data_IF_766754418804
#
_entry.id   IF_766754418804
#
_cell.length_a   1.000
_cell.length_b   1.000
_cell.length_c   1.000
_cell.angle_alpha   90.00
_cell.angle_beta   90.00
_cell.angle_gamma   90.00
#
_symmetry.space_group_name_H-M   'P 1'
#
loop_
_entity.id
_entity.type
_entity.pdbx_description
1 polymer ?
#
# COMPACT_ATOMS: atom_id res chain seq x y z
N UNK A 1 10.41 23.10 -114.12
CA UNK A 1 8.67 22.42 -115.13
C UNK A 1 7.91 21.85 -114.22
N UNK A 2 6.83 22.31 -114.31
CA UNK A 2 6.03 21.77 -113.05
C UNK A 2 5.35 20.50 -113.39
N UNK A 3 4.13 20.05 -112.25
CA UNK A 3 3.63 18.88 -112.04
C UNK A 3 4.11 17.99 -111.74
N UNK A 4 2.81 16.96 -110.68
CA UNK A 4 1.46 17.17 -110.34
C UNK A 4 1.57 16.66 -109.13
N UNK A 5 0.95 16.35 -107.54
CA UNK A 5 -0.29 16.78 -107.40
C UNK A 5 -1.27 15.64 -107.10
N UNK A 6 -1.10 14.90 -106.06
CA UNK A 6 -2.74 14.37 -105.89
C UNK A 6 -2.96 13.91 -104.12
N UNK A 7 -4.11 14.63 -103.74
CA UNK A 7 -4.50 14.57 -102.44
C UNK A 7 -5.69 13.51 -102.36
N UNK A 8 -5.70 12.94 -100.89
CA UNK A 8 -6.94 12.65 -100.78
C UNK A 8 -7.53 11.31 -100.51
N UNK A 9 -8.13 10.81 -99.66
CA UNK A 9 -9.26 11.61 -98.46
C UNK A 9 -8.73 10.69 -96.85
N UNK A 10 -8.96 11.64 -96.21
CA UNK A 10 -9.97 11.96 -95.20
C UNK A 10 -10.80 11.08 -94.20
N UNK A 11 -10.75 10.20 -93.97
CA UNK A 11 -12.31 9.65 -93.60
C UNK A 11 -12.37 10.04 -92.01
N UNK A 12 -13.19 10.49 -91.81
CA UNK A 12 -13.92 10.74 -90.13
C UNK A 12 -14.59 9.97 -90.12
N UNK A 13 -14.85 9.93 -88.62
CA UNK A 13 -15.88 8.77 -87.47
C UNK A 13 -15.28 7.56 -87.17
N UNK A 14 -15.03 7.06 -86.07
CA UNK A 14 -16.15 7.53 -85.07
C UNK A 14 -15.12 7.39 -83.43
N UNK A 15 -15.62 8.59 -82.48
CA UNK A 15 -15.57 8.36 -81.49
C UNK A 15 -15.88 6.74 -80.61
N UNK A 16 -14.46 6.18 -80.73
CA UNK A 16 -14.71 5.16 -78.90
C UNK A 16 -14.78 6.13 -77.58
N UNK A 17 -15.34 6.46 -77.24
CA UNK A 17 -15.98 6.29 -75.96
C UNK A 17 -15.14 5.27 -74.87
N UNK A 18 -13.71 5.60 -74.30
CA UNK A 18 -13.00 5.48 -73.59
C UNK A 18 -13.27 6.62 -72.27
N UNK A 19 -14.26 5.91 -71.21
CA UNK A 19 -14.94 5.96 -70.05
C UNK A 19 -13.60 5.86 -69.45
N UNK A 20 -12.47 5.55 -68.98
CA UNK A 20 -11.70 4.92 -68.02
C UNK A 20 -11.89 5.75 -66.85
N UNK A 21 -13.09 5.15 -66.04
CA UNK A 21 -13.39 4.91 -64.59
C UNK A 21 -12.19 6.09 -63.39
N UNK A 22 -12.61 6.93 -62.89
CA UNK A 22 -12.05 7.88 -62.29
C UNK A 22 -11.89 7.36 -61.47
N UNK A 23 -11.24 6.46 -60.41
CA UNK A 23 -11.27 5.06 -59.49
C UNK A 23 -11.40 6.53 -58.57
N UNK A 24 -12.80 6.35 -57.84
CA UNK A 24 -13.18 6.90 -56.45
C UNK A 24 -12.25 6.80 -55.55
N UNK A 25 -11.62 7.67 -54.65
CA UNK A 25 -10.95 7.54 -54.07
C UNK A 25 -11.57 7.17 -52.83
N UNK A 26 -11.49 5.96 -52.36
CA UNK A 26 -12.82 5.33 -51.13
C UNK A 26 -11.98 6.74 -50.27
N UNK A 27 -12.85 7.46 -49.90
CA UNK A 27 -13.27 8.24 -48.36
C UNK A 27 -13.44 6.84 -47.41
N UNK A 28 -12.29 6.74 -46.65
CA UNK A 28 -12.64 5.67 -45.52
C UNK A 28 -13.79 6.70 -44.63
N UNK A 29 -14.87 6.67 -44.86
CA UNK A 29 -15.99 7.35 -43.82
C UNK A 29 -15.63 6.44 -42.56
N UNK A 30 -14.60 7.10 -41.75
CA UNK A 30 -14.99 7.05 -40.56
C UNK A 30 -16.05 6.74 -39.40
N UNK A 31 -16.77 5.56 -39.60
CA UNK A 31 -17.64 5.33 -38.66
C UNK A 31 -17.41 5.72 -36.85
N UNK A 32 -17.86 6.96 -36.44
CA UNK A 32 -17.51 6.90 -35.32
C UNK A 32 -18.02 5.51 -34.43
N UNK A 33 -17.24 5.16 -33.46
CA UNK A 33 -17.53 4.37 -32.59
C UNK A 33 -19.10 4.49 -31.59
N UNK A 34 -19.88 4.01 -31.43
CA UNK A 34 -21.45 3.99 -30.55
C UNK A 34 -20.55 4.08 -29.63
N UNK A 35 -21.33 5.02 -28.49
CA UNK A 35 -21.30 5.59 -27.11
C UNK A 35 -21.18 4.19 -26.39
N UNK A 36 -21.58 3.45 -26.35
CA UNK A 36 -21.97 2.01 -25.99
C UNK A 36 -20.17 1.48 -25.65
N UNK A 37 -19.54 1.37 -26.66
CA UNK A 37 -18.23 1.11 -27.20
C UNK A 37 -17.39 1.71 -26.12
N UNK A 38 -17.24 2.79 -26.00
CA UNK A 38 -16.41 3.92 -25.12
C UNK A 38 -16.77 3.55 -23.54
N UNK A 39 -18.08 3.53 -23.46
CA UNK A 39 -18.88 2.90 -21.97
C UNK A 39 -17.94 1.59 -21.93
N UNK A 40 -17.86 0.39 -22.62
CA UNK A 40 -17.55 -0.88 -22.97
C UNK A 40 -16.04 -0.79 -22.63
N UNK A 41 -15.53 -0.07 -23.27
CA UNK A 41 -13.94 0.06 -23.53
C UNK A 41 -13.12 0.58 -22.03
N UNK A 42 -13.97 1.42 -20.91
CA UNK A 42 -13.63 1.79 -19.76
C UNK A 42 -14.44 0.81 -18.65
N UNK A 43 -15.38 0.03 -18.92
CA UNK A 43 -16.15 -0.66 -17.90
C UNK A 43 -15.48 -2.16 -17.57
N UNK A 44 -14.76 -3.06 -19.05
CA UNK A 44 -14.01 -4.24 -19.03
C UNK A 44 -12.76 -4.29 -18.21
N UNK A 45 -12.16 -3.42 -18.45
CA UNK A 45 -10.73 -3.12 -17.48
C UNK A 45 -11.64 -2.86 -15.89
N UNK A 46 -12.10 -2.18 -15.36
CA UNK A 46 -12.38 -2.08 -14.18
C UNK A 46 -13.35 -3.27 -13.47
N UNK A 47 -14.09 -4.03 -14.19
CA UNK A 47 -14.63 -5.18 -14.08
C UNK A 47 -13.88 -6.22 -13.98
N UNK A 48 -12.68 -6.11 -14.70
CA UNK A 48 -11.29 -7.40 -14.80
C UNK A 48 -10.92 -7.16 -13.48
N UNK A 49 -10.54 -5.54 -13.00
CA UNK A 49 -9.57 -5.75 -11.51
C UNK A 49 -10.59 -6.07 -10.11
N UNK A 50 -11.79 -6.28 -10.52
CA UNK A 50 -12.66 -6.35 -9.51
C UNK A 50 -13.46 -7.69 -9.58
N UNK A 51 -12.93 -8.36 -10.39
CA UNK A 51 -13.54 -9.94 -10.50
C UNK A 51 -11.77 -10.33 -10.01
N UNK A 52 -10.48 -10.24 -10.22
CA UNK A 52 -9.50 -10.42 -10.13
C UNK A 52 -9.05 -10.29 -8.81
N UNK A 53 -9.58 -9.15 -8.34
CA UNK A 53 -9.51 -9.03 -6.26
C UNK A 53 -10.37 -10.03 -6.02
N UNK A 54 -11.51 -10.22 -6.19
CA UNK A 54 -12.34 -11.13 -5.71
C UNK A 54 -12.00 -12.59 -5.90
N UNK A 55 -11.27 -12.60 -6.66
CA UNK A 55 -11.08 -14.34 -6.93
C UNK A 55 -9.79 -14.57 -6.19
N UNK A 56 -8.96 -13.35 -6.07
CA UNK A 56 -8.03 -13.13 -5.04
C UNK A 56 -8.00 -13.84 -3.44
N UNK A 57 -9.03 -12.95 -3.13
CA UNK A 57 -9.79 -13.26 -1.55
C UNK A 57 -10.44 -14.26 -1.52
N UNK A 58 -11.01 -14.64 -2.39
CA UNK A 58 -11.64 -16.00 -2.46
C UNK A 58 -10.24 -16.93 -2.12
N UNK A 59 -9.37 -17.32 -2.85
CA UNK A 59 -8.55 -18.00 -2.45
C UNK A 59 -7.29 -17.97 -1.62
N UNK A 60 -7.61 -16.58 -0.55
CA UNK A 60 -6.88 -15.88 0.46
C UNK A 60 -5.51 -15.84 0.21
N UNK A 61 -5.39 -15.39 -1.24
CA UNK A 61 -4.18 -14.96 -1.69
C UNK A 61 -3.22 -13.82 -0.78
N UNK A 62 -1.94 -13.52 -0.65
CA UNK A 62 -1.55 -12.96 0.13
C UNK A 62 -1.48 -12.71 1.88
N UNK A 63 -1.27 -11.42 2.15
CA UNK A 63 -1.23 -11.42 3.98
C UNK A 63 -2.66 -10.61 3.79
N UNK A 64 -3.21 -11.22 5.29
CA UNK A 64 -4.40 -10.78 5.77
C UNK A 64 -3.87 -9.19 6.75
N UNK A 65 -4.21 -7.70 6.30
CA UNK A 65 -3.74 -6.65 7.27
C UNK A 65 -5.23 -6.66 8.27
N UNK A 66 -6.41 -7.27 8.68
CA UNK A 66 -7.02 -7.13 9.21
C UNK A 66 -6.55 -6.81 10.80
N UNK A 67 -7.09 -5.74 11.53
CA UNK A 67 -6.53 -5.19 12.99
C UNK A 67 -6.58 -6.11 13.89
N UNK A 68 -7.48 -6.66 14.07
CA UNK A 68 -8.20 -7.54 15.11
C UNK A 68 -8.24 -9.48 14.62
N UNK A 69 -7.71 -10.19 15.19
CA UNK A 69 -7.63 -11.61 15.10
C UNK A 69 -8.33 -12.17 16.25
N UNK A 70 -9.30 -13.30 16.55
CA UNK A 70 -10.28 -13.91 17.74
C UNK A 70 -9.18 -14.58 17.96
N UNK A 71 -8.97 -14.45 19.50
CA UNK A 71 -7.71 -15.14 20.49
C UNK A 71 -8.49 -16.29 21.04
N UNK A 72 -9.74 -16.70 20.46
CA UNK A 72 -10.29 -17.84 21.56
C UNK A 72 -11.00 -16.61 22.96
N UNK A 73 -12.19 -17.38 23.39
CA UNK A 73 -13.10 -17.44 24.57
C UNK A 73 -13.46 -15.89 24.48
N UNK A 74 -13.87 -15.61 23.68
CA UNK A 74 -14.46 -13.85 23.47
C UNK A 74 -13.30 -12.59 23.49
N UNK A 75 -11.94 -13.36 23.03
CA UNK A 75 -11.43 -11.88 23.42
C UNK A 75 -10.33 -12.00 21.74
N UNK A 76 -10.04 -10.62 21.29
CA UNK A 76 -8.89 -10.23 20.57
C UNK A 76 -7.69 -10.07 20.73
N UNK A 77 -6.95 -10.11 19.75
CA UNK A 77 -5.30 -9.89 19.69
C UNK A 77 -5.20 -9.18 18.38
N UNK A 78 -4.30 -7.97 18.80
CA UNK A 78 -3.55 -7.54 17.35
C UNK A 78 -3.06 -8.71 16.46
N UNK A 79 -3.48 -8.24 15.29
CA UNK A 79 -3.02 -9.46 14.09
C UNK A 79 -1.71 -9.59 14.18
N UNK A 80 -0.95 -11.16 14.17
CA UNK A 80 0.45 -11.32 14.16
C UNK A 80 1.08 -10.69 12.88
N UNK A 81 0.30 -10.58 11.63
CA UNK A 81 0.99 -10.55 10.58
C UNK A 81 0.96 -8.68 10.18
N UNK A 82 -0.01 -8.30 10.46
CA UNK A 82 0.01 -6.42 10.14
C UNK A 82 0.71 -6.00 10.04
N UNK A 83 1.97 -6.09 10.72
CA UNK A 83 3.41 -5.34 10.80
C UNK A 83 4.17 -5.84 8.95
N UNK A 84 3.65 -6.93 8.21
CA UNK A 84 3.85 -6.94 7.05
C UNK A 84 3.24 -5.69 6.36
N UNK A 85 2.39 -4.47 6.52
CA UNK A 85 1.66 -3.77 6.33
C UNK A 85 2.46 -2.53 5.70
N UNK A 86 3.28 -2.41 7.06
CA UNK A 86 4.02 -1.21 7.03
C UNK A 86 5.51 -1.60 6.63
N UNK A 87 5.63 -2.94 6.81
CA UNK A 87 7.30 -3.36 6.71
C UNK A 87 7.70 -4.30 5.00
N UNK A 88 8.09 -3.60 4.57
CA UNK A 88 8.14 -4.74 2.73
C UNK A 88 9.42 -5.53 2.60
N UNK A 89 10.32 -5.80 3.72
CA UNK A 89 10.98 -6.65 3.60
C UNK A 89 10.88 -7.63 4.93
N UNK A 90 10.97 -9.20 4.69
CA UNK A 90 11.07 -9.76 5.36
C UNK A 90 11.39 -9.84 6.64
N UNK A 91 12.51 -9.84 6.68
CA UNK A 91 13.63 -9.74 7.70
C UNK A 91 13.96 -8.09 8.57
N UNK A 92 12.40 -7.19 8.18
CA UNK A 92 12.59 -6.01 9.29
C UNK A 92 11.01 -6.30 9.57
N UNK A 93 10.29 -7.42 9.46
CA UNK A 93 8.72 -7.64 10.11
C UNK A 93 9.23 -7.62 11.50
N UNK A 94 8.49 -6.84 12.78
CA UNK A 94 8.88 -7.38 14.32
C UNK A 94 7.79 -8.01 14.20
N UNK A 95 7.83 -8.57 15.70
CA UNK A 95 6.98 -9.49 16.40
C UNK A 95 6.03 -8.23 16.86
N UNK A 96 4.80 -8.93 16.95
CA UNK A 96 3.75 -7.96 17.75
C UNK A 96 3.40 -8.07 19.07
N UNK A 97 3.04 -7.59 20.07
CA UNK A 97 2.82 -7.69 21.04
C UNK A 97 0.93 -9.01 21.60
N UNK A 98 1.22 -10.02 22.49
CA UNK A 98 0.24 -10.78 22.58
C UNK A 98 -0.70 -10.22 23.59
N UNK A 99 -1.15 -9.50 23.53
CA UNK A 99 -2.23 -8.61 24.95
C UNK A 99 -3.35 -8.89 23.96
N UNK A 100 -4.12 -9.60 24.97
CA UNK A 100 -5.77 -9.98 24.90
C UNK A 100 -6.66 -8.98 25.71
N UNK A 101 -7.69 -8.40 25.12
CA UNK A 101 -8.91 -7.71 25.84
C UNK A 101 -10.32 -8.42 25.03
N UNK A 102 -11.08 -8.42 25.73
CA UNK A 102 -12.80 -8.54 25.45
C UNK A 102 -13.22 -7.71 24.32
N UNK A 103 -13.84 -9.13 23.08
CA UNK A 103 -14.40 -8.37 22.43
C UNK A 103 -15.55 -7.63 22.61
N UNK A 104 -16.84 -8.41 23.37
CA UNK A 104 -17.51 -6.81 24.13
C UNK A 104 -17.39 -6.46 25.40
N UNK A 105 -16.57 -5.74 25.45
CA UNK A 105 -16.50 -4.73 26.50
C UNK A 105 -17.42 -4.66 27.64
N UNK A 106 -16.78 -5.43 29.06
CA UNK A 106 -17.21 -5.50 30.28
C UNK A 106 -18.13 -4.39 30.75
N UNK A 107 -19.57 -4.22 30.94
CA UNK A 107 -20.04 -3.11 31.93
C UNK A 107 -18.81 -2.65 33.06
N UNK A 108 -18.27 -1.20 33.32
CA UNK A 108 -17.72 -0.71 34.47
C UNK A 108 -16.37 -1.25 33.86
N UNK A 109 -16.07 -1.35 32.87
CA UNK A 109 -14.55 -2.29 33.02
C UNK A 109 -13.88 -0.52 32.39
N UNK A 110 -12.60 -0.43 32.08
CA UNK A 110 -11.75 0.40 32.17
C UNK A 110 -10.41 0.01 30.72
N UNK A 111 -10.71 0.49 29.57
CA UNK A 111 -9.85 -0.07 28.56
C UNK A 111 -8.93 0.99 28.14
N UNK A 112 -7.75 0.57 28.03
CA UNK A 112 -6.95 1.51 27.42
C UNK A 112 -5.78 0.92 26.62
N UNK A 113 -5.77 1.58 25.35
CA UNK A 113 -4.51 1.03 24.37
C UNK A 113 -3.30 1.94 24.45
N UNK A 114 -2.73 1.27 24.14
CA UNK A 114 -1.24 1.74 24.29
C UNK A 114 -0.40 1.53 22.79
N UNK A 115 -0.25 2.43 22.00
CA UNK A 115 0.25 2.72 20.89
C UNK A 115 1.67 3.40 21.07
N UNK A 116 2.67 3.42 20.04
CA UNK A 116 4.12 3.65 20.18
C UNK A 116 5.02 2.50 19.33
N UNK A 117 6.45 3.30 19.59
CA UNK A 117 7.26 2.06 18.23
C UNK A 117 7.64 1.45 19.71
N UNK A 118 9.22 0.86 19.38
CA UNK A 118 10.27 0.20 20.52
C UNK A 118 9.99 0.43 21.87
N UNK A 119 10.29 1.13 22.29
CA UNK A 119 9.79 1.65 23.74
C UNK A 119 8.63 1.55 24.16
N UNK A 120 7.81 1.71 23.65
CA UNK A 120 6.13 1.68 24.12
C UNK A 120 5.92 -0.18 23.72
N UNK A 121 6.48 -0.53 23.24
CA UNK A 121 6.08 -2.04 23.27
C UNK A 121 7.25 -2.43 24.42
N UNK A 122 8.24 -1.91 25.01
CA UNK A 122 8.88 -2.24 26.34
C UNK A 122 10.57 -2.70 25.76
N UNK A 123 10.98 -2.73 24.01
CA UNK A 123 12.15 -2.82 24.19
C UNK A 123 13.33 -2.14 25.31
N UNK A 124 14.52 -2.48 25.81
CA UNK A 124 14.83 -4.19 25.45
C UNK A 124 14.11 -5.11 26.28
N UNK A 125 13.91 -4.65 26.93
CA UNK A 125 12.49 -4.95 28.44
C UNK A 125 11.23 -5.59 28.22
N UNK A 126 10.67 -6.02 26.61
CA UNK A 126 9.54 -7.24 26.68
C UNK A 126 9.38 -8.02 26.97
N UNK A 127 8.31 -8.06 27.27
CA UNK A 127 7.04 -7.76 27.32
C UNK A 127 7.16 -6.96 29.38
N UNK A 128 7.23 -7.91 30.17
CA UNK A 128 7.43 -7.30 31.36
C UNK A 128 7.93 -6.01 31.78
N UNK A 129 9.16 -5.47 31.26
CA UNK A 129 9.32 -3.91 31.06
C UNK A 129 8.97 -2.86 30.46
N UNK A 130 7.89 -3.07 29.91
CA UNK A 130 6.38 -2.10 29.61
C UNK A 130 5.87 -1.47 30.60
N UNK A 131 6.18 -0.04 29.90
CA UNK A 131 5.11 0.81 30.96
C UNK A 131 4.07 0.79 31.19
N UNK A 132 3.16 -0.15 29.71
CA UNK A 132 2.13 -0.90 29.97
C UNK A 132 1.64 -1.74 31.01
N UNK A 133 2.75 -2.58 30.87
CA UNK A 133 2.27 -3.54 32.29
C UNK A 133 2.36 -2.70 33.67
N UNK A 134 3.29 -1.76 33.89
CA UNK A 134 3.13 -1.09 34.69
C UNK A 134 2.07 -0.69 35.13
N UNK A 135 1.72 0.27 34.46
CA UNK A 135 0.18 1.13 34.26
C UNK A 135 -0.90 -0.15 34.44
N UNK A 136 -0.78 -1.07 33.90
CA UNK A 136 -1.84 -2.19 33.86
C UNK A 136 -1.93 -2.66 35.59
N UNK A 137 -0.74 -3.08 36.19
CA UNK A 137 -0.95 -3.29 37.51
C UNK A 137 -1.05 -2.51 38.65
N UNK A 138 -0.57 -1.25 38.39
CA UNK A 138 -1.11 0.32 39.37
C UNK A 138 -2.59 0.36 39.05
N UNK A 139 -3.21 0.48 38.06
CA UNK A 139 -4.64 0.42 37.75
C UNK A 139 -5.88 -1.38 38.76
N UNK A 140 -5.23 -2.15 38.35
CA UNK A 140 -5.62 -3.40 38.96
C UNK A 140 -5.67 -2.93 40.64
N UNK A 141 -4.49 -2.79 40.87
CA UNK A 141 -4.04 -2.32 42.55
C UNK A 141 -5.20 -1.30 43.45
N UNK A 142 -4.99 -0.46 42.35
CA UNK A 142 -5.94 0.98 42.73
C UNK A 142 -7.58 0.20 42.70
N UNK A 143 -7.54 -0.35 41.82
CA UNK A 143 -9.21 -0.32 41.62
C UNK A 143 -9.73 -1.64 41.41
N UNK A 144 -9.60 -2.63 42.38
CA UNK A 144 -9.29 -4.00 42.62
C UNK A 144 -10.77 -5.00 42.13
N UNK A 145 -11.77 -3.48 42.15
CA UNK A 145 -13.06 -4.42 41.63
C UNK A 145 -13.49 -4.14 40.18
N UNK A 146 -12.89 -2.98 39.46
CA UNK A 146 -12.65 -2.46 38.00
C UNK A 146 -12.23 -3.38 36.97
N UNK A 147 -12.74 -4.34 36.43
CA UNK A 147 -12.21 -4.80 35.56
C UNK A 147 -11.06 -3.89 34.46
N UNK A 148 -9.87 -4.06 34.60
CA UNK A 148 -9.08 -3.20 33.72
C UNK A 148 -8.41 -4.39 32.36
N UNK A 149 -8.51 -3.64 31.47
CA UNK A 149 -7.82 -3.77 30.00
C UNK A 149 -6.83 -2.67 29.49
N UNK A 150 -5.65 -3.39 29.87
CA UNK A 150 -4.47 -2.66 29.20
C UNK A 150 -4.20 -3.13 28.23
N UNK A 151 -3.84 -2.67 26.89
CA UNK A 151 -3.82 -3.79 25.12
C UNK A 151 -2.62 -3.19 24.51
N UNK A 152 -1.38 -3.08 24.78
CA UNK A 152 0.11 -2.69 24.79
C UNK A 152 -0.30 -2.84 22.61
N UNK A 153 -0.32 -2.16 21.60
CA UNK A 153 -0.33 -2.49 20.21
C UNK A 153 0.93 -1.91 19.55
N UNK A 154 1.80 -1.98 20.84
CA UNK A 154 3.05 -0.81 19.97
C UNK A 154 4.11 -1.58 19.25
N UNK A 155 4.46 -1.18 18.22
CA UNK A 155 5.08 -2.29 17.24
C UNK A 155 6.77 -1.41 17.10
N UNK A 156 7.67 -2.15 17.30
CA UNK A 156 9.33 -1.75 17.02
C UNK A 156 9.40 -1.36 15.92
N UNK A 157 9.89 -0.14 15.51
CA UNK A 157 10.26 0.58 13.85
C UNK A 157 9.19 1.32 13.68
N UNK A 158 8.09 1.39 13.57
CA UNK A 158 6.72 2.46 13.44
C UNK A 158 7.22 3.60 14.10
N UNK A 159 6.18 4.47 13.11
CA UNK A 159 5.79 5.64 13.42
C UNK A 159 4.41 5.89 13.62
N UNK A 160 4.65 7.34 13.70
CA UNK A 160 2.85 7.52 13.36
C UNK A 160 1.85 7.62 12.21
N UNK A 161 2.44 6.89 11.20
CA UNK A 161 1.66 6.41 9.87
C UNK A 161 1.14 5.40 10.73
N UNK A 162 1.88 4.31 11.24
CA UNK A 162 1.00 3.10 11.44
C UNK A 162 0.09 3.49 12.78
N UNK A 163 0.54 4.57 13.82
CA UNK A 163 0.20 4.32 15.05
C UNK A 163 -1.64 5.32 14.41
N UNK A 164 -1.56 6.49 13.07
CA UNK A 164 -3.02 7.30 12.43
C UNK A 164 -3.35 5.57 11.65
N UNK A 165 -3.03 4.47 11.33
CA UNK A 165 -3.64 3.34 10.22
C UNK A 165 -4.27 2.71 11.82
N UNK A 166 -4.00 2.55 13.10
CA UNK A 166 -4.48 1.20 13.60
C UNK A 166 -5.78 2.81 14.49
N UNK A 167 -5.59 3.57 14.57
CA UNK A 167 -6.41 4.40 15.44
C UNK A 167 -8.07 3.78 15.12
N UNK A 168 -8.32 3.97 14.09
CA UNK A 168 -9.93 3.54 13.70
C UNK A 168 -10.34 2.40 14.38
N UNK A 169 -9.42 1.30 14.19
CA UNK A 169 -9.87 0.19 14.49
C UNK A 169 -9.80 0.19 16.30
N UNK A 170 -9.02 0.86 16.94
CA UNK A 170 -8.97 1.20 18.37
C UNK A 170 -10.03 1.54 19.08
N UNK A 171 -10.39 2.71 17.95
CA UNK A 171 -12.09 3.17 18.35
C UNK A 171 -13.14 2.62 18.48
N UNK A 172 -13.60 1.64 17.47
CA UNK A 172 -14.56 0.93 17.55
C UNK A 172 -14.18 -0.09 18.56
N UNK A 173 -13.50 -0.44 19.17
CA UNK A 173 -13.04 -1.53 20.44
C UNK A 173 -13.36 -0.54 21.88
N UNK A 174 -14.24 1.03 21.45
CA UNK A 174 -14.40 1.58 22.52
C UNK A 174 -13.73 1.71 24.00
N UNK A 175 -11.78 2.87 23.73
CA UNK A 175 -11.34 2.45 24.67
C UNK A 175 -11.65 3.68 25.78
N UNK A 176 -11.66 3.88 26.80
CA UNK A 176 -11.88 4.95 27.62
C UNK A 176 -10.10 5.98 27.56
N UNK A 177 -9.30 5.35 27.48
CA UNK A 177 -8.03 5.80 26.83
C UNK A 177 -6.49 5.45 25.97
N UNK A 178 -6.35 6.42 25.51
CA UNK A 178 -5.48 6.19 24.32
C UNK A 178 -4.29 6.92 24.84
N UNK A 179 -3.00 5.76 24.60
CA UNK A 179 -1.65 6.71 25.22
C UNK A 179 -0.97 5.95 23.86
N UNK A 180 -0.48 7.47 23.80
CA UNK A 180 0.65 7.66 22.33
C UNK A 180 1.90 7.85 23.02
N UNK A 181 2.86 7.10 22.81
CA UNK A 181 4.23 7.60 22.60
C UNK A 181 5.18 7.76 21.02
N UNK A 182 5.51 8.15 20.87
CA UNK A 182 5.71 8.51 18.93
C UNK A 182 7.14 9.73 19.37
N UNK A 183 7.40 9.57 18.27
CA UNK A 183 8.55 10.78 18.11
C UNK A 183 10.37 10.09 17.43
N UNK A 184 9.90 8.81 17.89
CA UNK A 184 11.39 7.99 17.77
C UNK A 184 12.13 8.13 16.66
N UNK A 185 10.93 7.47 15.81
CA UNK A 185 11.07 6.65 14.53
C UNK A 185 10.12 7.43 13.46
N UNK A 186 10.29 8.60 12.94
CA UNK A 186 9.70 9.45 12.20
C UNK A 186 11.14 9.39 10.85
N UNK A 187 11.96 9.13 11.15
CA UNK A 187 13.14 9.69 10.63
C UNK A 187 13.17 8.20 9.68
N UNK A 188 13.77 7.50 10.31
CA UNK A 188 14.68 5.95 9.48
C UNK A 188 13.79 4.75 9.96
N UNK A 189 12.32 4.98 11.13
CA UNK A 189 11.54 3.59 11.14
C UNK A 189 11.24 3.71 9.47
N UNK A 190 10.00 2.70 10.17
CA UNK A 190 9.15 1.87 8.52
C UNK A 190 8.27 3.01 7.99
N UNK A 191 8.71 3.16 6.83
CA UNK A 191 8.03 4.83 5.68
C UNK A 191 9.10 6.12 6.11
N UNK A 192 9.66 5.84 7.11
CA UNK A 192 10.23 7.57 7.24
C UNK A 192 11.60 7.84 6.00
N UNK A 193 11.46 8.84 6.03
CA UNK A 193 12.59 9.46 4.91
C UNK A 193 13.80 8.95 4.75
N UNK A 194 14.37 8.86 5.75
CA UNK A 194 15.77 8.23 6.17
C UNK A 194 15.44 6.66 6.03
N UNK A 195 14.56 5.99 5.85
CA UNK A 195 14.55 4.24 6.21
C UNK A 195 14.35 3.83 4.71
N UNK A 196 15.30 2.40 4.48
CA UNK A 196 15.41 1.27 4.16
C UNK A 196 13.78 1.04 3.64
N UNK A 197 12.77 1.28 4.29
CA UNK A 197 11.48 0.54 4.22
C UNK A 197 10.65 1.81 3.99
N UNK A 198 11.01 2.70 2.73
CA UNK A 198 10.14 3.71 2.84
C UNK A 198 9.74 3.84 0.67
N UNK A 199 9.09 4.48 0.71
CA UNK A 199 7.84 4.68 -0.61
C UNK A 199 8.50 6.17 -0.92
N UNK A 200 9.88 6.57 -0.43
CA UNK A 200 9.86 8.28 -0.96
C UNK A 200 9.86 9.49 0.62
N UNK A 201 10.08 10.98 0.42
CA UNK A 201 9.57 11.60 1.31
C UNK A 201 8.46 11.99 1.37
N UNK A 202 7.32 11.43 0.17
CA UNK A 202 6.08 12.13 0.09
C UNK A 202 4.84 11.39 1.18
N UNK A 203 4.31 12.38 1.72
CA UNK A 203 3.24 11.77 2.55
C UNK A 203 2.05 10.99 1.99
N UNK A 204 1.47 11.71 0.72
CA UNK A 204 0.60 11.32 0.12
C UNK A 204 0.86 10.47 -0.37
N UNK A 205 2.06 9.83 -1.23
CA UNK A 205 2.52 9.14 -1.32
C UNK A 205 1.91 7.63 -1.08
N UNK A 206 3.07 7.95 0.08
CA UNK A 206 2.95 7.15 1.77
C UNK A 206 1.27 6.16 1.96
N UNK A 207 0.35 7.24 1.87
CA UNK A 207 -0.77 7.23 2.36
C UNK A 207 -2.10 6.10 1.30
N UNK A 208 -1.36 6.74 0.02
CA UNK A 208 -2.13 6.10 -0.99
C UNK A 208 -1.34 4.16 -1.04
N UNK A 209 -0.28 4.34 -0.69
CA UNK A 209 0.61 3.05 -0.94
C UNK A 209 -0.02 2.18 0.27
N UNK A 210 0.36 2.95 1.30
CA UNK A 210 -0.99 1.99 2.56
C UNK A 210 -2.35 1.74 2.44
N UNK A 211 -3.19 2.57 1.47
CA UNK A 211 -4.38 2.21 0.98
C UNK A 211 -4.74 1.15 -0.17
N UNK A 212 -3.83 1.61 -0.97
CA UNK A 212 -3.61 0.52 -2.14
C UNK A 212 -3.11 -0.83 -1.45
N UNK A 213 -2.46 -1.24 -0.37
CA UNK A 213 -1.86 -2.27 0.24
C UNK A 213 -2.99 -3.07 0.93
N UNK A 214 -3.88 -2.71 0.99
CA UNK A 214 -5.37 -3.05 1.47
C UNK A 214 -5.79 -4.56 0.32
N UNK A 215 -5.29 -4.74 -1.05
CA UNK A 215 -6.19 -4.92 -2.16
C UNK A 215 -5.38 -6.41 -2.13
N UNK A 216 -5.58 -7.30 -2.55
CA UNK A 216 -4.96 -8.52 -3.21
C UNK A 216 -4.23 -8.48 -4.32
N UNK A 217 -5.05 -7.74 -5.40
CA UNK A 217 -4.43 -7.02 -6.12
C UNK A 217 -2.85 -6.76 -6.43
N UNK A 218 -3.05 -5.67 -5.46
CA UNK A 218 -1.83 -4.85 -5.18
C UNK A 218 -0.40 -5.68 -4.55
N UNK A 219 -0.95 -6.25 -3.81
CA UNK A 219 0.03 -7.39 -2.80
C UNK A 219 0.42 -8.41 -3.98
N UNK A 220 -0.46 -8.62 -5.28
CA UNK A 220 0.25 -9.18 -6.26
C UNK A 220 0.90 -9.12 -7.43
N UNK A 221 0.97 -7.53 -7.24
CA UNK A 221 1.68 -6.76 -7.99
C UNK A 221 3.01 -6.24 -7.57
N UNK A 222 3.27 -6.40 -6.66
CA UNK A 222 4.59 -5.70 -5.23
C UNK A 222 4.85 -7.15 -5.54
N UNK A 223 4.45 -8.57 -5.41
CA UNK A 223 5.19 -9.84 -5.11
C UNK A 223 5.72 -10.31 -6.51
N UNK A 224 5.07 -9.80 -7.55
CA UNK A 224 5.43 -10.15 -8.62
C UNK A 224 7.08 -9.11 -8.76
N UNK A 225 6.96 -8.39 -8.88
CA UNK A 225 7.75 -7.28 -8.95
C UNK A 225 8.67 -7.46 -8.31
N UNK A 226 8.53 -8.36 -6.94
CA UNK A 226 10.25 -8.43 -5.82
C UNK A 226 10.46 -9.79 -6.61
N UNK A 227 9.57 -11.08 -7.50
CA UNK A 227 9.76 -11.92 -7.85
C UNK A 227 10.75 -11.42 -9.42
N UNK A 228 10.88 -10.65 -10.02
CA UNK A 228 11.01 -10.50 -10.99
C UNK A 228 12.50 -9.71 -10.76
N UNK A 229 12.84 -8.82 -9.93
CA UNK A 229 14.01 -7.82 -9.22
C UNK A 229 14.85 -9.04 -7.93
N UNK A 230 14.45 -10.39 -7.92
CA UNK A 230 15.36 -11.04 -7.53
C UNK A 230 15.77 -12.17 -8.34
N UNK A 231 15.37 -12.56 -9.27
CA UNK A 231 15.80 -13.48 -10.69
C UNK A 231 16.36 -12.64 -11.00
N UNK A 232 16.66 -11.08 -10.71
CA UNK A 232 17.45 -10.67 -12.17
C UNK A 232 19.13 -9.83 -11.00
N UNK A 233 18.40 -9.84 -9.82
CA UNK A 233 19.89 -9.44 -8.59
C UNK A 233 20.31 -10.16 -8.06
N UNK A 234 21.81 -10.75 -8.34
CA UNK A 234 22.42 -11.83 -7.18
C UNK A 234 22.86 -11.31 -5.60
N UNK A 235 22.74 -10.27 -5.05
CA UNK A 235 23.09 -10.04 -4.40
C UNK A 235 21.63 -9.64 -3.19
N UNK A 236 22.10 -10.30 -2.38
CA UNK A 236 21.66 -10.18 -0.86
C UNK A 236 22.53 -9.62 0.02
N UNK A 237 22.17 -8.72 0.46
CA UNK A 237 22.51 -7.87 1.39
C UNK A 237 22.52 -8.24 3.01
N UNK A 238 22.92 -8.91 2.96
CA UNK A 238 23.03 -9.40 4.52
C UNK A 238 23.31 -8.23 5.75
N UNK A 239 22.02 -8.11 6.06
CA UNK A 239 21.92 -7.07 7.13
C UNK A 239 22.33 -7.74 8.42
N UNK A 240 23.77 -7.69 9.23
CA UNK A 240 23.54 -7.92 10.47
C UNK A 240 23.77 -6.88 11.47
N UNK A 241 23.22 -7.08 12.54
CA UNK A 241 22.34 -6.31 13.71
C UNK A 241 20.71 -6.59 14.51
N UNK A 242 20.42 -5.57 15.20
CA UNK A 242 19.27 -5.39 15.44
C UNK A 242 18.42 -5.16 14.16
N UNK A 243 17.05 -5.08 14.35
CA UNK A 243 16.00 -4.30 13.18
C UNK A 243 16.37 -2.64 13.49
N UNK A 244 16.18 -2.06 14.62
CA UNK A 244 16.71 -0.98 14.91
C UNK A 244 17.89 -0.20 13.95
N UNK A 245 18.93 -1.15 13.87
CA UNK A 245 20.29 -0.64 13.43
C UNK A 245 20.41 -1.25 12.30
N UNK A 246 19.09 -1.62 11.33
CA UNK A 246 19.20 -2.17 9.86
C UNK A 246 18.02 -0.98 9.44
N UNK A 247 17.38 -0.49 9.74
CA UNK A 247 16.42 0.39 9.47
C UNK A 247 16.78 1.75 8.63
N UNK A 248 17.91 2.93 9.19
CA UNK A 248 18.38 3.90 9.07
C UNK A 248 19.25 3.49 7.65
N UNK A 249 19.06 4.28 6.47
CA UNK A 249 19.63 3.91 4.91
C UNK A 249 21.04 4.59 5.38
N UNK A 250 21.08 6.13 5.84
CA UNK A 250 22.57 6.32 6.23
C UNK A 250 22.16 6.51 8.28
N UNK A 251 23.64 6.08 8.72
CA UNK A 251 23.63 6.64 10.48
C UNK A 251 23.13 7.63 10.91
N UNK A 252 23.61 8.78 10.13
CA UNK A 252 23.64 10.02 10.12
C UNK A 252 22.25 10.78 9.32
N UNK A 253 21.37 11.91 9.74
CA UNK A 253 20.78 12.48 9.69
C UNK A 253 20.32 13.95 10.28
N UNK A 254 21.35 14.61 9.15
CA UNK A 254 22.15 15.91 9.62
C UNK A 254 21.24 16.90 9.79
N UNK A 255 20.99 18.05 11.04
CA UNK A 255 20.08 18.71 11.08
C UNK A 255 20.17 20.04 10.00
N UNK A 256 19.01 20.66 9.52
CA UNK A 256 18.80 21.43 8.45
C UNK A 256 19.35 20.95 7.14
N UNK A 257 19.65 19.91 6.60
CA UNK A 257 20.09 19.25 5.53
C UNK A 257 18.45 18.80 4.65
N UNK A 258 18.63 18.49 3.72
CA UNK A 258 17.65 17.98 2.39
C UNK A 258 16.55 16.88 3.65
N UNK A 259 17.38 15.74 3.73
CA UNK A 259 16.45 14.92 4.20
C UNK A 259 16.11 15.07 5.84
N UNK A 260 16.54 16.00 6.52
CA UNK A 260 16.01 16.55 7.94
C UNK A 260 15.06 17.23 7.19
N UNK A 261 15.01 18.21 6.54
CA UNK A 261 13.87 19.26 6.16
C UNK A 261 12.58 17.86 5.09
N UNK A 262 12.78 17.41 4.61
CA UNK A 262 11.98 16.09 4.08
C UNK A 262 11.26 15.20 5.07
N UNK A 263 11.70 15.35 6.23
CA UNK A 263 10.89 14.63 7.17
C UNK A 263 9.87 14.98 7.83
N UNK A 264 10.41 16.41 8.22
CA UNK A 264 9.83 17.45 8.64
C UNK A 264 8.51 17.93 8.04
N UNK A 265 8.57 17.87 6.57
CA UNK A 265 7.23 17.84 5.69
C UNK A 265 6.54 16.76 5.68
N UNK A 266 7.32 15.89 6.03
CA UNK A 266 6.68 14.21 6.12
C UNK A 266 5.69 13.73 6.94
N UNK A 267 5.74 14.42 8.06
CA UNK A 267 4.82 14.13 9.10
C UNK A 267 4.53 15.28 9.72
#
# INVERSE_FOLDING_TARGET
MKKSGKNAPVEKNTAKNNKLKVKEENTVIRKKAPKWFYIAAYLIPVIFIIVLEVSLRLANYGDDYTQWIDAGQGKYMLNRDIGKKYFFSEGFVPSVSEDYFDIEKKQNSFRVFVLGGSSAEGYPFSPPGSFSRYIRKRLELTYPNTPVEVVNIAMTGVNSYTMLDFLPGVIEQKPDLVLIYAGHNEYYGALGVGSVQSFGSSRTVIRLMLFLNEFKTTQLIRNFIKWVVKSTSSSEKDFTGTLMSKMPEDKNILLDYEVYNEGIEQF
#
